data_IF_101099623204
#
_entry.id   IF_101099623204
#
_cell.length_a   1.000
_cell.length_b   1.000
_cell.length_c   1.000
_cell.angle_alpha   90.00
_cell.angle_beta   90.00
_cell.angle_gamma   90.00
#
_symmetry.space_group_name_H-M   'P 1'
#
loop_
_entity.id
_entity.type
_entity.pdbx_description
1 polymer ?
#
# COMPACT_ATOMS: atom_id res chain seq x y z
N UNK A 1 26.73 8.20 2.24
CA UNK A 1 25.20 8.19 2.82
C UNK A 1 24.07 8.71 1.33
N UNK A 2 22.98 7.74 0.86
CA UNK A 2 22.08 8.32 0.26
C UNK A 2 20.87 8.59 0.72
N UNK A 3 20.27 9.78 0.55
CA UNK A 3 18.75 9.69 0.98
C UNK A 3 18.08 10.02 0.04
N UNK A 4 16.62 9.34 0.31
CA UNK A 4 16.11 9.00 -0.64
C UNK A 4 14.77 9.31 0.24
N UNK A 5 13.94 10.77 -0.79
CA UNK A 5 12.89 10.73 -0.53
C UNK A 5 11.50 10.03 -0.10
N UNK A 6 11.04 9.61 0.52
CA UNK A 6 9.86 8.84 0.27
C UNK A 6 8.85 9.06 1.26
N UNK A 7 7.12 8.17 1.10
CA UNK A 7 6.41 8.54 2.61
C UNK A 7 6.57 7.28 3.02
N UNK A 8 6.15 7.60 4.91
CA UNK A 8 6.09 6.72 5.30
C UNK A 8 4.34 6.22 5.68
N UNK A 9 4.19 5.09 5.38
CA UNK A 9 2.74 4.57 5.53
C UNK A 9 3.05 3.60 6.40
N UNK A 10 1.52 3.92 7.41
CA UNK A 10 1.43 3.19 8.66
C UNK A 10 0.28 2.85 8.27
N UNK A 11 0.14 1.05 8.58
CA UNK A 11 -1.38 0.84 8.22
C UNK A 11 -1.02 -0.75 9.05
N UNK A 12 -2.34 -1.77 9.08
CA UNK A 12 -2.36 -3.03 9.58
C UNK A 12 -2.08 -4.04 8.97
N UNK A 13 -1.64 -5.12 9.10
CA UNK A 13 -1.10 -6.22 8.38
C UNK A 13 -2.13 -6.62 7.17
N UNK A 14 -3.13 -6.62 7.50
CA UNK A 14 -4.11 -7.09 6.08
C UNK A 14 -3.79 -5.78 4.81
N UNK A 15 -3.61 -4.61 5.23
CA UNK A 15 -3.72 -3.88 4.61
C UNK A 15 -2.58 -3.87 3.92
N UNK A 16 -0.93 -4.19 4.19
CA UNK A 16 -0.41 -4.22 4.27
C UNK A 16 0.24 -5.16 3.15
N UNK A 17 -0.20 -6.48 3.31
CA UNK A 17 -0.34 -7.41 2.12
C UNK A 17 -1.01 -7.47 1.03
N UNK A 18 -2.41 -6.23 0.66
CA UNK A 18 -2.79 -5.66 -0.41
C UNK A 18 -1.92 -4.45 -1.11
N UNK A 19 -1.48 -3.82 -0.13
CA UNK A 19 0.20 -2.60 -0.84
C UNK A 19 1.00 -3.26 -1.58
N UNK A 20 1.58 -4.62 -0.71
CA UNK A 20 2.76 -5.73 -1.25
C UNK A 20 1.83 -6.24 -2.98
N UNK A 21 0.98 -6.41 -2.83
CA UNK A 21 0.40 -7.36 -3.91
C UNK A 21 -0.22 -6.38 -5.20
N UNK A 22 0.16 -4.95 -4.72
CA UNK A 22 -0.25 -4.00 -5.71
C UNK A 22 1.01 -3.60 -5.83
N UNK A 23 2.06 -3.54 -5.05
CA UNK A 23 3.54 -3.41 -5.89
C UNK A 23 4.19 -4.53 -6.28
N UNK A 24 3.61 -5.54 -6.32
CA UNK A 24 4.43 -6.79 -7.46
C UNK A 24 3.45 -6.57 -8.61
N UNK A 25 2.83 -5.78 -9.11
CA UNK A 25 2.42 -5.21 -10.21
C UNK A 25 2.24 -4.32 -10.51
N UNK A 26 3.17 -3.03 -9.98
CA UNK A 26 3.76 -1.77 -10.36
C UNK A 26 4.38 -0.97 -8.85
N UNK A 27 5.35 -1.40 -9.30
CA UNK A 27 6.28 -0.88 -7.83
C UNK A 27 6.71 0.22 -7.44
N UNK A 28 6.33 0.56 -6.53
CA UNK A 28 6.03 1.99 -5.66
C UNK A 28 6.46 1.85 -4.39
N UNK A 29 6.68 0.56 -3.54
CA UNK A 29 7.93 0.46 -2.52
C UNK A 29 9.22 0.84 -2.57
N UNK A 30 9.88 1.54 -1.48
CA UNK A 30 10.85 1.65 -1.19
C UNK A 30 11.58 0.44 -0.27
N UNK A 31 11.03 0.56 0.48
CA UNK A 31 11.63 -0.26 1.65
C UNK A 31 10.16 -0.65 2.99
N UNK A 32 10.44 -2.05 3.07
CA UNK A 32 9.62 -2.35 3.91
C UNK A 32 10.45 -2.93 5.31
N UNK A 33 9.77 -2.38 6.02
CA UNK A 33 10.25 -2.06 8.13
C UNK A 33 10.01 -2.99 8.67
N UNK A 34 8.64 -3.25 9.04
CA UNK A 34 8.03 -4.07 9.75
C UNK A 34 6.68 -4.37 9.54
N UNK A 35 5.91 -5.29 10.28
CA UNK A 35 4.66 -5.54 10.06
C UNK A 35 3.37 -4.60 9.69
N UNK A 36 3.88 -3.20 10.37
CA UNK A 36 2.87 -2.35 10.33
C UNK A 36 3.32 -0.93 9.60
N UNK A 37 4.28 -0.71 9.13
CA UNK A 37 5.09 -0.06 8.59
C UNK A 37 5.99 -0.20 7.32
N UNK A 38 5.55 0.65 6.23
CA UNK A 38 6.45 0.59 4.60
C UNK A 38 7.05 2.06 4.16
N UNK A 39 8.21 2.26 3.77
CA UNK A 39 7.91 3.06 2.72
C UNK A 39 8.21 3.52 1.79
N UNK A 40 7.18 4.06 1.40
CA UNK A 40 7.03 4.09 -0.35
C UNK A 40 7.91 5.30 -1.34
N UNK A 41 7.53 5.28 -2.45
CA UNK A 41 8.18 6.69 -3.25
C UNK A 41 7.33 7.64 -3.24
N UNK A 42 7.86 9.10 -3.06
CA UNK A 42 6.48 9.68 -2.73
C UNK A 42 5.89 10.37 -3.70
N UNK A 43 6.01 10.69 -5.31
CA UNK A 43 5.40 10.92 -6.42
C UNK A 43 4.06 9.78 -6.68
N UNK A 44 4.66 8.47 -5.54
CA UNK A 44 2.94 7.54 -5.94
C UNK A 44 2.50 7.60 -4.61
N UNK A 45 2.26 8.25 -3.33
CA UNK A 45 1.77 8.19 -2.38
C UNK A 45 0.01 8.68 -3.06
N UNK A 46 -0.31 9.80 -3.93
CA UNK A 46 -1.75 9.55 -4.30
C UNK A 46 -2.15 8.39 -5.25
N UNK A 47 -1.35 7.92 -5.58
CA UNK A 47 -1.94 7.07 -6.75
C UNK A 47 -2.50 5.47 -6.01
N UNK A 48 -1.38 5.11 -5.01
CA UNK A 48 -1.32 4.43 -3.85
C UNK A 48 -2.80 4.07 -3.32
N UNK A 49 -2.89 5.56 -2.48
CA UNK A 49 -4.03 5.24 -1.57
C UNK A 49 -5.35 5.38 -2.57
N UNK A 50 -5.17 6.16 -3.54
CA UNK A 50 -6.28 5.72 -4.43
C UNK A 50 -6.82 4.47 -5.41
N UNK A 51 -5.71 3.91 -5.32
CA UNK A 51 -6.00 2.43 -5.73
C UNK A 51 -6.21 1.13 -4.51
N UNK A 52 -5.59 1.59 -3.23
CA UNK A 52 -6.25 0.88 -2.20
C UNK A 52 -7.46 1.00 -2.13
N UNK A 53 -7.82 2.24 -1.74
CA UNK A 53 -9.60 2.53 -1.49
C UNK A 53 -10.33 1.85 -2.18
N UNK A 54 -9.92 1.97 -3.67
CA UNK A 54 -10.80 0.86 -4.62
C UNK A 54 -10.43 -0.94 -4.53
N UNK A 55 -9.62 -1.29 -3.81
CA UNK A 55 -9.49 -2.66 -3.21
C UNK A 55 -10.28 -2.76 -2.27
N UNK A 56 -10.19 -1.97 -1.20
CA UNK A 56 -10.97 -2.10 0.11
C UNK A 56 -12.58 -2.25 -0.31
N UNK A 57 -12.86 -1.20 -0.88
CA UNK A 57 -13.83 -1.33 -1.73
C UNK A 57 -14.81 -2.46 -2.43
N UNK A 58 -13.76 -2.99 -3.74
CA UNK A 58 -14.39 -4.51 -3.73
C UNK A 58 -14.41 -5.75 -3.36
N UNK A 59 -13.33 -5.44 -1.91
CA UNK A 59 -13.15 -6.81 -0.89
C UNK A 59 -15.21 -6.26 0.05
N UNK A 60 -14.92 -5.12 0.32
CA UNK A 60 -16.47 -4.83 1.08
C UNK A 60 -17.76 -5.44 0.17
N UNK A 61 -18.13 -4.99 -0.95
CA UNK A 61 -19.10 -5.52 -1.87
C UNK A 61 -19.20 -6.92 -1.74
N UNK A 62 -17.67 -8.04 -1.95
CA UNK A 62 -17.66 -9.26 -1.93
C UNK A 62 -18.58 -9.98 -0.94
N UNK A 63 -18.43 -9.16 0.28
CA UNK A 63 -18.75 -10.17 1.48
C UNK A 63 -20.07 -9.96 2.33
N UNK A 64 -20.82 -8.98 1.04
CA UNK A 64 -22.60 -8.80 1.53
C UNK A 64 -22.62 -9.06 0.79
N UNK A 65 -22.60 -10.08 -0.10
CA UNK A 65 -23.39 -10.88 -1.12
C UNK A 65 -23.74 -12.16 -0.98
N UNK A 66 -23.10 -13.04 0.05
CA UNK A 66 -23.86 -13.85 -0.04
C UNK A 66 -24.55 -14.27 1.40
#
# INVERSE_FOLDING_TARGET
MRAIKGVLLTCDSAVKQILLTMNEKDPFVIEDLDDYHLVIKADEEYRVRRELEAELEKNTYSLEAN
#
